data_IF_443598530680
#
_entry.id   IF_443598530680
#
_cell.length_a   1.000
_cell.length_b   1.000
_cell.length_c   1.000
_cell.angle_alpha   90.00
_cell.angle_beta   90.00
_cell.angle_gamma   90.00
#
_symmetry.space_group_name_H-M   'P 1'
#
loop_
_entity.id
_entity.type
_entity.pdbx_description
1 polymer ?
#
# COMPACT_ATOMS: atom_id res chain seq x y z
N UNK A 1 1.65 18.40 3.88
CA UNK A 1 1.59 17.24 3.79
C UNK A 1 2.25 16.47 5.22
N UNK A 2 1.88 15.24 5.64
CA UNK A 2 2.46 14.84 6.71
C UNK A 2 3.41 13.95 6.26
N UNK A 3 4.37 14.16 6.64
CA UNK A 3 5.62 13.18 6.76
C UNK A 3 5.50 11.82 7.59
N UNK A 4 4.51 10.91 6.72
CA UNK A 4 3.97 9.42 7.03
C UNK A 4 5.30 8.25 6.94
N UNK A 5 5.27 7.59 8.31
CA UNK A 5 6.24 6.40 7.98
C UNK A 5 5.79 5.69 6.84
N UNK A 6 6.56 4.87 6.58
CA UNK A 6 6.28 3.54 5.51
C UNK A 6 5.01 2.59 6.04
N UNK A 7 4.90 2.50 7.19
CA UNK A 7 3.95 2.24 7.78
C UNK A 7 2.77 2.40 7.76
N UNK A 8 2.59 3.96 8.29
CA UNK A 8 1.70 4.61 7.64
C UNK A 8 0.84 4.79 6.84
N UNK A 9 1.82 5.05 5.38
CA UNK A 9 1.77 5.07 4.15
C UNK A 9 1.40 3.66 3.31
N UNK A 10 1.89 2.93 4.06
CA UNK A 10 0.75 1.07 3.94
C UNK A 10 0.00 1.45 4.18
N UNK A 11 -0.64 1.83 5.45
CA UNK A 11 -2.01 1.83 6.14
C UNK A 11 -3.11 2.51 5.71
N UNK A 12 -2.66 3.94 4.93
CA UNK A 12 -3.41 4.67 4.09
C UNK A 12 -3.37 4.23 3.01
N UNK A 13 -3.24 3.24 2.23
CA UNK A 13 -2.96 2.53 0.87
C UNK A 13 -4.51 1.51 1.09
N UNK A 14 -4.06 0.68 1.96
CA UNK A 14 -4.86 -0.31 2.54
C UNK A 14 -6.37 0.18 2.50
N UNK A 15 -6.28 1.72 3.94
CA UNK A 15 -7.62 2.24 3.94
C UNK A 15 -8.51 2.86 2.59
N UNK A 16 -7.81 3.35 1.77
CA UNK A 16 -8.08 3.31 0.45
C UNK A 16 -8.93 2.55 -0.20
N UNK A 17 -8.16 1.19 -0.24
CA UNK A 17 -8.83 0.10 -0.90
C UNK A 17 -9.78 -0.20 -0.16
N UNK A 18 -9.80 -0.72 0.99
CA UNK A 18 -11.20 -0.73 1.77
C UNK A 18 -12.61 -0.02 1.00
N UNK A 19 -12.45 1.03 1.56
CA UNK A 19 -12.95 2.54 1.33
C UNK A 19 -13.90 2.07 -0.08
N UNK A 20 -12.79 1.94 -1.26
CA UNK A 20 -13.06 1.58 -2.52
C UNK A 20 -14.02 0.11 -3.08
N UNK A 21 -13.38 -0.72 -2.09
CA UNK A 21 -14.19 -1.98 -2.01
C UNK A 21 -15.49 -1.96 -1.73
N UNK A 22 -15.60 -1.08 -0.31
CA UNK A 22 -17.13 -0.72 0.25
C UNK A 22 -18.21 -0.15 -1.34
N UNK A 23 -17.62 0.45 -1.79
CA UNK A 23 -18.30 1.29 -2.76
C UNK A 23 -18.47 0.42 -4.02
N UNK A 24 -17.51 -0.67 -4.18
CA UNK A 24 -18.07 -0.94 -5.99
C UNK A 24 -17.85 -2.90 -5.57
N UNK A 25 -17.56 -3.41 -4.39
CA UNK A 25 -17.79 -4.54 -4.22
C UNK A 25 -17.08 -5.45 -5.63
N UNK A 26 -15.82 -4.51 -5.75
CA UNK A 26 -14.77 -5.48 -6.76
C UNK A 26 -14.31 -6.40 -6.20
N UNK A 27 -14.53 -7.35 -6.82
CA UNK A 27 -13.60 -9.03 -6.31
C UNK A 27 -12.04 -9.15 -6.75
N UNK A 28 -12.02 -8.34 -7.30
CA UNK A 28 -10.60 -8.41 -7.51
C UNK A 28 -9.74 -7.87 -6.99
N UNK A 29 -10.38 -6.55 -6.22
CA UNK A 29 -10.13 -5.79 -4.59
C UNK A 29 -10.20 -6.58 -3.55
N UNK A 30 -11.45 -6.90 -3.20
CA UNK A 30 -11.65 -8.19 -2.39
C UNK A 30 -11.25 -9.65 -2.19
N UNK A 31 -10.11 -9.70 -2.86
CA UNK A 31 -9.15 -10.63 -3.07
C UNK A 31 -7.80 -10.23 -2.29
N UNK A 32 -7.60 -8.91 -3.01
CA UNK A 32 -6.10 -8.35 -2.75
C UNK A 32 -6.40 -8.08 -1.81
N UNK A 33 -7.25 -7.08 -0.61
CA UNK A 33 -7.44 -7.21 0.53
C UNK A 33 -7.19 -8.01 1.49
N UNK A 34 -7.89 -9.50 0.80
CA UNK A 34 -7.71 -10.36 1.77
C UNK A 34 -6.08 -11.15 1.83
N UNK A 35 -5.27 -10.54 0.58
CA UNK A 35 -3.85 -10.45 0.93
C UNK A 35 -3.28 -9.94 1.52
N UNK A 36 -3.62 -8.38 1.87
CA UNK A 36 -3.20 -7.49 2.57
C UNK A 36 -3.23 -7.31 4.12
N UNK A 37 -4.15 -8.39 4.24
CA UNK A 37 -4.57 -8.69 6.06
C UNK A 37 -3.45 -8.18 6.69
N UNK A 38 -3.49 -6.94 7.58
CA UNK A 38 -2.46 -6.41 8.52
C UNK A 38 -2.79 -7.81 9.47
N UNK A 39 -1.36 -8.27 10.00
CA UNK A 39 -1.04 -9.19 11.07
C UNK A 39 -0.98 -8.06 12.27
N UNK A 40 -1.37 -8.39 13.57
CA UNK A 40 -0.84 -7.50 15.01
C UNK A 40 0.74 -6.79 14.83
N UNK A 41 1.34 -6.78 14.17
CA UNK A 41 2.54 -5.52 13.88
C UNK A 41 2.44 -5.13 13.09
N UNK A 42 1.50 -4.41 12.15
CA UNK A 42 1.15 -3.79 11.50
C UNK A 42 1.33 -3.91 10.13
N UNK A 43 1.83 -5.15 9.59
CA UNK A 43 2.35 -5.92 8.41
C UNK A 43 1.37 -6.62 7.48
N UNK A 44 1.58 -6.62 6.02
CA UNK A 44 0.67 -7.83 5.66
C UNK A 44 1.24 -9.46 5.61
N UNK A 45 -0.13 -10.28 5.57
CA UNK A 45 0.11 -11.12 6.27
C UNK A 45 1.18 -12.30 4.97
N UNK A 46 1.12 -11.77 3.50
CA UNK A 46 1.98 -12.01 2.98
C UNK A 46 3.45 -10.77 2.67
N UNK A 47 4.61 -11.40 3.45
CA UNK A 47 5.56 -10.61 3.05
C UNK A 47 6.18 -10.26 2.07
N UNK A 48 5.77 -10.33 0.94
CA UNK A 48 6.11 -10.35 -0.36
C UNK A 48 5.34 -9.41 -0.84
N UNK A 49 3.94 -9.02 -0.65
CA UNK A 49 3.12 -7.96 -0.73
C UNK A 49 3.73 -6.42 -0.56
N UNK A 50 4.72 -6.60 0.80
CA UNK A 50 4.88 -5.68 1.44
C UNK A 50 6.21 -4.85 0.62
N UNK A 51 7.27 -6.13 0.18
CA UNK A 51 8.49 -6.05 -0.65
C UNK A 51 7.87 -5.24 -2.11
N UNK A 52 6.90 -5.46 -2.77
CA UNK A 52 6.66 -4.76 -3.70
C UNK A 52 5.47 -3.89 -3.37
N UNK A 53 5.22 -3.34 -2.65
CA UNK A 53 4.63 -1.91 -2.19
C UNK A 53 5.97 -1.12 -2.00
N UNK A 54 7.34 -1.40 -0.82
CA UNK A 54 8.54 -0.63 -1.32
C UNK A 54 9.31 -0.55 -2.10
N UNK A 55 8.86 -1.42 -3.19
CA UNK A 55 9.43 -1.47 -4.27
C UNK A 55 8.58 -0.09 -5.53
N UNK A 56 7.89 0.04 -5.06
CA UNK A 56 6.62 0.79 -5.69
C UNK A 56 7.10 2.47 -5.54
N UNK A 57 7.28 2.49 -3.75
CA UNK A 57 7.70 3.84 -3.12
C UNK A 57 9.31 4.12 -3.90
N UNK A 58 10.24 3.07 -4.03
CA UNK A 58 11.71 3.65 -4.94
C UNK A 58 11.37 4.26 -5.63
N UNK A 59 10.53 3.37 -6.71
CA UNK A 59 10.26 3.70 -8.42
C UNK A 59 9.77 5.36 -8.21
N UNK A 60 9.09 5.47 -7.34
CA UNK A 60 8.63 7.32 -7.25
C UNK A 60 9.83 7.97 -6.58
N UNK A 61 10.22 7.51 -5.83
CA UNK A 61 11.12 8.35 -5.03
C UNK A 61 12.74 8.77 -6.14
N UNK A 62 12.83 7.62 -6.84
CA UNK A 62 13.57 7.96 -7.86
C UNK A 62 13.41 8.60 -9.19
N UNK A 63 11.85 8.27 -9.63
CA UNK A 63 11.08 9.03 -10.95
C UNK A 63 11.52 10.75 -10.16
N UNK A 64 11.16 11.09 -8.84
CA UNK A 64 11.32 12.44 -8.27
C UNK A 64 12.41 13.10 -8.34
N UNK A 65 13.68 12.26 -7.71
CA UNK A 65 14.98 12.48 -7.80
C UNK A 65 15.69 12.81 -9.53
N UNK A 66 14.82 11.84 -10.57
CA UNK A 66 15.28 12.74 -12.07
C UNK A 66 14.69 13.95 -12.72
N UNK A 67 13.48 13.66 -11.92
CA UNK A 67 12.49 15.00 -12.40
C UNK A 67 13.34 16.34 -12.06
N UNK A 68 13.96 16.17 -10.63
CA UNK A 68 14.02 17.57 -9.96
C UNK A 68 15.78 17.95 -10.41
N UNK A 69 16.28 16.98 -11.42
CA UNK A 69 17.46 17.09 -12.25
C UNK A 69 17.01 18.32 -13.74
#
# INVERSE_FOLDING_TARGET
MENLTREQAFAAMVAFLEDYYQRTQADDIGALLGSLQLLSDGKPADPALWEDWLLSIHKISLEETFRSL
#
